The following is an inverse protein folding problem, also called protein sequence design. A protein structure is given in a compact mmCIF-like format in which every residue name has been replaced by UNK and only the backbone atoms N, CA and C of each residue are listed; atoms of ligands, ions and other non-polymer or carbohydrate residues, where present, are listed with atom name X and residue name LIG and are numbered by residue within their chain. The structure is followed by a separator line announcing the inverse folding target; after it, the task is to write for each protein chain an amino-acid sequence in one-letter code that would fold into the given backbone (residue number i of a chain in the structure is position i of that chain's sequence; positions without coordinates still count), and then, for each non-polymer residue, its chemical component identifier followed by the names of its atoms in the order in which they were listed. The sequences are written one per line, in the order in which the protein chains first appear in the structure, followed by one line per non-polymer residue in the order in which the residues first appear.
data_IF_033705795485
#
_entry.id   IF_033705795485
#
_cell.length_a   1.000
_cell.length_b   1.000
_cell.length_c   1.000
_cell.angle_alpha   90.00
_cell.angle_beta   90.00
_cell.angle_gamma   90.00
#
_symmetry.space_group_name_H-M   'P 1'
#
loop_
_entity.id
_entity.type
_entity.pdbx_description
1 polymer ?
#
# COMPACT_ATOMS: atom_id res chain seq x y z
N UNK A 1 -10.66 -27.83 7.14
CA UNK A 1 -9.68 -27.62 6.65
C UNK A 1 -9.32 -26.55 6.34
N UNK A 2 -7.69 -26.12 6.71
CA UNK A 2 -7.30 -24.41 6.55
C UNK A 2 -7.07 -25.08 5.07
N UNK A 3 -7.75 -23.78 4.37
CA UNK A 3 -7.47 -23.91 3.03
C UNK A 3 -5.74 -22.85 2.84
N UNK A 4 -4.93 -23.95 1.87
CA UNK A 4 -3.70 -22.99 1.92
C UNK A 4 -3.75 -22.29 0.45
N UNK A 5 -3.79 -21.42 0.51
CA UNK A 5 -3.45 -20.21 -0.71
C UNK A 5 -1.78 -20.44 -1.38
N UNK A 6 -1.26 -21.13 -2.74
CA UNK A 6 -0.42 -20.77 -3.10
C UNK A 6 0.09 -19.57 -4.52
N UNK A 7 0.56 -18.47 -3.41
CA UNK A 7 0.65 -17.26 -4.61
C UNK A 7 1.79 -17.59 -5.17
N UNK A 8 2.09 -17.19 -6.75
CA UNK A 8 2.94 -17.04 -7.82
C UNK A 8 3.34 -15.68 -7.93
N UNK A 9 4.44 -15.04 -7.13
CA UNK A 9 4.91 -14.31 -7.30
C UNK A 9 5.26 -14.17 -8.79
N UNK A 10 5.05 -12.60 -9.95
CA UNK A 10 5.21 -12.41 -10.94
C UNK A 10 6.22 -11.41 -10.72
N UNK A 11 7.81 -11.70 -9.94
CA UNK A 11 8.73 -10.86 -10.43
C UNK A 11 8.61 -10.24 -11.60
N UNK A 12 8.32 -9.31 -11.65
CA UNK A 12 8.53 -8.66 -13.09
C UNK A 12 10.06 -8.52 -13.52
N UNK A 13 10.65 -9.25 -13.76
CA UNK A 13 12.46 -9.01 -14.59
C UNK A 13 12.33 -7.70 -15.27
N UNK A 14 12.67 -6.86 -14.09
CA UNK A 14 13.55 -5.88 -15.43
C UNK A 14 14.78 -6.13 -15.19
N UNK A 15 15.43 -6.00 -16.28
CA UNK A 15 17.01 -7.13 -16.34
C UNK A 15 18.09 -6.04 -16.03
N UNK A 16 17.76 -5.45 -14.80
CA UNK A 16 18.60 -4.45 -14.17
C UNK A 16 18.71 -4.65 -12.58
N UNK A 17 18.07 -5.56 -12.03
CA UNK A 17 17.81 -5.81 -10.69
C UNK A 17 18.78 -7.46 -10.54
N UNK A 18 20.11 -7.34 -9.64
CA UNK A 18 20.92 -8.24 -9.51
C UNK A 18 20.23 -9.29 -8.33
N UNK A 19 20.50 -11.15 -8.71
CA UNK A 19 19.85 -11.81 -7.89
C UNK A 19 20.32 -11.55 -5.62
N UNK A 20 20.91 -10.73 -5.82
CA UNK A 20 21.35 -10.64 -4.14
C UNK A 20 20.23 -9.39 -3.99
N UNK A 21 19.78 -8.47 -4.55
CA UNK A 21 18.65 -7.62 -4.52
C UNK A 21 17.14 -8.04 -4.41
N UNK A 22 17.12 -8.96 -4.95
CA UNK A 22 16.02 -9.73 -5.15
C UNK A 22 15.40 -11.17 -3.69
N UNK A 23 16.99 -11.15 -3.44
CA UNK A 23 16.92 -12.35 -2.33
C UNK A 23 16.55 -11.13 -0.76
N UNK A 24 16.90 -9.87 -0.76
CA UNK A 24 16.95 -9.22 0.10
C UNK A 24 15.08 -8.76 0.59
N UNK A 25 14.77 -8.20 -0.97
CA UNK A 25 13.36 -7.53 -0.70
C UNK A 25 12.22 -8.88 -0.58
N UNK A 26 12.62 -10.23 -0.58
CA UNK A 26 11.91 -11.71 -0.20
C UNK A 26 11.97 -11.59 1.50
N UNK A 27 13.02 -11.43 1.99
CA UNK A 27 13.68 -11.73 3.56
C UNK A 27 12.65 -10.39 3.98
N UNK A 28 12.69 -9.01 3.54
CA UNK A 28 11.90 -8.15 4.36
C UNK A 28 10.53 -8.38 4.36
N UNK A 29 9.83 -8.67 2.78
CA UNK A 29 8.38 -9.44 2.83
C UNK A 29 8.28 -10.38 3.79
N UNK A 30 8.91 -11.60 4.26
CA UNK A 30 8.77 -12.48 5.12
C UNK A 30 8.99 -11.88 6.38
N UNK A 31 9.90 -11.06 6.73
CA UNK A 31 9.70 -10.04 8.50
C UNK A 31 8.76 -9.32 8.49
N UNK A 32 8.35 -8.56 7.68
CA UNK A 32 7.06 -7.62 7.78
C UNK A 32 6.18 -8.35 7.56
N UNK A 33 5.54 -9.83 6.89
CA UNK A 33 4.44 -10.34 7.27
C UNK A 33 4.53 -11.18 8.44
N UNK A 34 5.68 -11.76 9.05
CA UNK A 34 5.50 -12.04 10.38
C UNK A 34 5.35 -11.28 11.48
N UNK A 35 6.05 -9.80 11.32
CA UNK A 35 5.77 -9.08 12.27
C UNK A 35 3.99 -8.67 12.12
N UNK A 36 3.23 -8.25 11.21
CA UNK A 36 1.47 -8.35 10.91
C UNK A 36 0.89 -9.33 11.64
N UNK A 37 1.51 -10.45 11.47
CA UNK A 37 0.76 -11.93 12.00
C UNK A 37 0.76 -12.22 13.65
N UNK A 38 2.24 -11.21 13.93
CA UNK A 38 2.35 -10.86 15.57
C UNK A 38 1.20 -10.28 16.07
N UNK A 39 1.31 -8.94 15.09
CA UNK A 39 0.31 -7.81 15.48
C UNK A 39 -1.37 -8.34 15.37
N UNK A 40 -1.38 -9.68 14.76
CA UNK A 40 -3.21 -10.27 14.14
C UNK A 40 -3.54 -9.59 13.26
N UNK A 41 -2.86 -8.35 12.60
CA UNK A 41 -3.03 -7.49 11.36
C UNK A 41 -3.22 -8.50 10.18
N UNK A 42 -2.49 -9.89 10.06
CA UNK A 42 -2.49 -10.37 8.55
C UNK A 42 -2.22 -11.85 9.21
N UNK A 43 -1.71 -12.74 7.87
CA UNK A 43 -1.46 -14.36 8.41
C UNK A 43 0.02 -14.23 7.42
N UNK A 44 1.38 -14.69 8.04
CA UNK A 44 2.16 -15.05 7.90
C UNK A 44 1.94 -15.85 7.25
N UNK A 45 3.57 -15.91 6.26
CA UNK A 45 4.06 -17.06 5.69
C UNK A 45 4.27 -18.18 5.99
N UNK A 46 3.97 -19.70 5.24
CA UNK A 46 3.96 -21.08 5.94
C UNK A 46 5.12 -21.62 5.25
N UNK A 47 5.48 -21.15 3.96
CA UNK A 47 7.18 -21.78 3.46
C UNK A 47 7.09 -20.27 2.46
N UNK A 48 8.42 -20.34 1.69
CA UNK A 48 8.86 -20.03 0.47
C UNK A 48 9.57 -20.57 -0.54
N UNK A 49 9.39 -20.81 -1.51
CA UNK A 49 10.57 -21.90 -2.64
C UNK A 49 10.68 -20.71 -3.44
N UNK A 50 12.11 -21.32 -4.16
CA UNK A 50 12.37 -20.27 -4.94
C UNK A 50 13.36 -20.87 -5.98
N UNK A 51 12.79 -21.12 -7.43
CA UNK A 51 13.51 -21.84 -8.48
C UNK A 51 14.43 -21.00 -9.53
N UNK A 52 14.76 -21.39 -10.33
CA UNK A 52 15.33 -20.54 -11.16
C UNK A 52 14.88 -20.06 -12.16
N UNK A 53 13.33 -19.55 -12.28
CA UNK A 53 12.54 -18.80 -13.23
C UNK A 53 11.27 -18.33 -12.55
N UNK A 54 10.96 -18.60 -10.76
CA UNK A 54 10.09 -18.37 -10.25
C UNK A 54 10.49 -18.08 -8.58
N UNK A 55 9.58 -17.53 -8.31
CA UNK A 55 9.67 -17.39 -6.45
C UNK A 55 8.40 -17.29 -5.83
N UNK A 56 7.51 -18.29 -5.08
CA UNK A 56 6.36 -18.99 -4.77
C UNK A 56 6.13 -19.10 -3.04
N UNK A 57 5.08 -18.11 -2.62
CA UNK A 57 5.37 -17.74 -1.25
C UNK A 57 3.75 -18.48 -0.84
N UNK A 58 4.24 -19.48 -0.22
CA UNK A 58 2.88 -20.31 0.35
C UNK A 58 1.94 -19.65 2.08
N UNK A 59 1.09 -19.23 1.79
CA UNK A 59 0.46 -18.45 2.79
C UNK A 59 -1.37 -19.17 3.66
N UNK A 60 -1.45 -19.11 4.69
CA UNK A 60 -2.66 -19.35 4.96
C UNK A 60 -4.02 -18.81 4.28
N UNK A 61 -4.68 -19.14 4.34
CA UNK A 61 -5.73 -18.24 3.35
C UNK A 61 -6.58 -17.82 4.80
N UNK A 62 -6.84 -16.26 4.67
CA UNK A 62 -7.74 -15.55 5.44
C UNK A 62 -9.14 -16.23 5.09
N UNK A 63 -9.93 -16.49 6.10
CA UNK A 63 -11.55 -16.62 5.80
C UNK A 63 -11.49 -15.42 5.53
N UNK A 64 -12.28 -14.79 4.06
CA UNK A 64 -13.47 -13.84 3.68
C UNK A 64 -13.43 -13.51 2.18
N UNK A 65 -13.99 -12.42 2.24
CA UNK A 65 -13.90 -11.64 1.20
C UNK A 65 -13.15 -10.50 0.98
N UNK A 66 -12.32 -9.55 -0.06
CA UNK A 66 -12.19 -8.41 -0.01
C UNK A 66 -12.84 -7.44 -0.32
N UNK A 67 -12.73 -6.29 -0.41
CA UNK A 67 -14.27 -5.21 -0.11
C UNK A 67 -14.39 -5.04 -2.26
N UNK A 68 -13.77 -5.66 -3.46
CA UNK A 68 -14.49 -6.23 -4.31
C UNK A 68 -15.48 -6.80 -4.16
N UNK A 69 -15.96 -7.71 -3.53
CA UNK A 69 -17.15 -8.46 -3.07
C UNK A 69 -18.34 -7.54 -3.61
N UNK A 70 -19.80 -8.44 -4.02
CA UNK A 70 -20.56 -7.27 -4.74
C UNK A 70 -21.23 -6.33 -3.23
N UNK A 71 -20.94 -7.46 -2.28
CA UNK A 71 -22.40 -7.16 -1.17
C UNK A 71 -21.21 -5.84 -0.51
N UNK A 72 -20.22 -5.32 -0.56
CA UNK A 72 -19.05 -4.47 -0.24
C UNK A 72 -19.45 -3.01 -1.15
N UNK A 73 -19.51 -3.64 -2.48
CA UNK A 73 -19.21 -2.51 -3.76
C UNK A 73 -20.86 -2.03 -3.62
N UNK A 74 -21.67 -2.86 -3.05
CA UNK A 74 -23.19 -2.07 -3.29
C UNK A 74 -23.54 -1.26 -2.02
N UNK A 75 -22.43 -1.25 -1.52
CA UNK A 75 -23.26 -0.35 -0.26
C UNK A 75 -21.77 0.89 0.08
N UNK A 76 -21.47 1.23 -0.71
CA UNK A 76 -20.19 2.36 -1.38
C UNK A 76 -19.72 3.46 -0.11
N UNK A 77 -21.06 4.23 0.16
CA UNK A 77 -21.08 4.80 1.98
C UNK A 77 -20.08 3.99 2.96
N UNK A 78 -20.74 2.82 3.40
CA UNK A 78 -20.33 1.73 4.52
C UNK A 78 -19.13 1.36 4.27
N UNK A 79 -18.88 1.21 2.93
CA UNK A 79 -17.49 0.64 2.25
C UNK A 79 -16.68 1.83 2.53
N UNK A 80 -16.62 3.04 1.96
CA UNK A 80 -15.69 4.26 2.59
C UNK A 80 -15.69 4.16 4.02
N UNK A 81 -16.38 4.06 5.11
CA UNK A 81 -16.67 4.46 6.37
C UNK A 81 -15.49 3.14 6.92
N UNK A 82 -16.17 2.48 6.85
CA UNK A 82 -15.22 0.95 7.42
C UNK A 82 -13.75 0.90 6.62
N UNK A 83 -13.61 1.58 5.74
CA UNK A 83 -11.90 1.27 5.21
C UNK A 83 -11.21 2.47 5.77
N UNK A 84 -11.49 3.84 5.84
CA UNK A 84 -11.24 4.69 6.74
C UNK A 84 -11.33 4.01 8.04
N UNK A 85 -11.90 3.25 8.61
CA UNK A 85 -12.01 3.27 10.17
C UNK A 85 -10.50 1.76 10.06
N UNK A 86 -10.37 1.17 9.03
CA UNK A 86 -9.78 -0.16 9.13
C UNK A 86 -7.98 0.59 8.66
N UNK A 87 -8.15 1.60 8.12
CA UNK A 87 -7.04 2.52 7.78
C UNK A 87 -6.29 2.90 9.18
N UNK A 88 -7.56 3.70 9.73
CA UNK A 88 -6.61 4.49 11.42
C UNK A 88 -6.63 3.22 12.03
N UNK A 89 -7.52 1.89 11.95
CA UNK A 89 -6.84 1.26 13.24
C UNK A 89 -5.32 0.58 12.89
N UNK A 90 -5.13 0.55 11.44
CA UNK A 90 -3.20 0.11 11.28
C UNK A 90 -2.45 1.17 11.93
N UNK A 91 -2.94 2.27 11.56
CA UNK A 91 -2.40 3.33 11.59
C UNK A 91 -1.89 3.68 13.09
N UNK A 92 -3.17 3.63 13.91
CA UNK A 92 -2.79 3.99 15.58
C UNK A 92 -2.12 2.21 15.74
N UNK A 93 -1.48 1.51 15.33
CA UNK A 93 -0.53 0.08 15.81
C UNK A 93 0.41 0.86 16.54
N UNK A 94 1.29 0.47 17.67
CA UNK A 94 2.73 0.42 18.25
C UNK A 94 3.27 -0.24 16.63
N UNK A 95 4.75 0.33 16.79
CA UNK A 95 5.31 -0.32 15.42
C UNK A 95 6.94 -0.53 15.75
N UNK A 96 7.74 -0.26 17.23
CA UNK A 96 8.32 -0.22 17.84
C UNK A 96 9.40 -1.67 17.54
N UNK A 97 8.67 -2.50 17.36
CA UNK A 97 9.11 -3.70 16.65
C UNK A 97 9.15 -4.11 15.01
N UNK A 98 8.86 -2.88 14.65
CA UNK A 98 8.81 -2.98 13.09
C UNK A 98 9.70 -3.17 12.27
N UNK A 99 10.18 -4.23 11.75
CA UNK A 99 11.51 -4.30 10.70
C UNK A 99 11.92 -3.69 9.48
N UNK A 100 11.03 -2.71 9.45
CA UNK A 100 11.35 -1.60 8.28
C UNK A 100 10.83 0.03 8.87
N UNK A 101 11.58 0.71 9.55
CA UNK A 101 11.52 1.67 9.78
C UNK A 101 11.74 3.01 8.56
N UNK A 102 12.32 2.37 7.58
CA UNK A 102 12.88 3.56 6.55
C UNK A 102 11.98 3.86 5.66
N UNK A 103 10.67 3.26 5.51
CA UNK A 103 9.64 3.05 4.53
C UNK A 103 9.87 4.42 3.69
N UNK A 104 9.83 5.68 3.95
CA UNK A 104 9.41 7.02 3.72
C UNK A 104 11.28 6.85 2.08
N UNK A 105 12.02 6.69 2.50
CA UNK A 105 13.54 6.40 2.29
C UNK A 105 13.57 5.63 1.09
N UNK A 106 13.04 4.03 1.48
CA UNK A 106 12.92 3.73 0.19
C UNK A 106 11.65 4.09 -0.92
N UNK A 107 10.58 4.61 -0.07
CA UNK A 107 9.82 4.84 -1.32
C UNK A 107 10.26 5.59 -2.04
N UNK A 108 11.19 6.86 -1.87
CA UNK A 108 11.43 7.95 -2.97
C UNK A 108 12.76 7.38 -3.38
N UNK A 109 13.61 6.68 -3.18
CA UNK A 109 14.61 5.81 -3.85
C UNK A 109 13.94 5.15 -4.98
N UNK A 110 12.79 4.63 -4.83
CA UNK A 110 12.23 3.89 -5.84
C UNK A 110 11.47 4.72 -6.99
N UNK A 111 11.16 5.35 -6.40
CA UNK A 111 10.26 7.25 -7.35
C UNK A 111 11.77 7.58 -8.08
N UNK A 112 12.99 8.12 -7.67
CA UNK A 112 13.84 8.76 -7.93
C UNK A 112 14.51 7.09 -9.09
N UNK A 113 14.91 6.19 -8.51
CA UNK A 113 14.81 5.01 -10.21
C UNK A 113 14.10 5.06 -10.91
N UNK A 114 12.91 5.27 -10.85
CA UNK A 114 11.75 5.10 -12.16
C UNK A 114 11.75 5.87 -12.81
N UNK A 115 11.84 7.32 -12.25
CA UNK A 115 11.73 8.35 -12.96
C UNK A 115 12.91 8.23 -13.87
N UNK A 116 14.08 8.02 -13.51
CA UNK A 116 15.68 7.99 -14.58
C UNK A 116 15.21 6.90 -15.62
N UNK A 117 14.27 5.88 -15.75
CA UNK A 117 13.91 5.44 -16.86
C UNK A 117 12.53 5.44 -17.77
N UNK A 118 11.98 6.41 -17.19
CA UNK A 118 11.05 7.68 -18.37
C UNK A 118 9.59 6.58 -17.89
N UNK A 119 9.02 5.98 -17.12
CA UNK A 119 8.20 5.25 -16.38
C UNK A 119 7.54 6.15 -16.19
N UNK A 120 6.50 6.54 -16.52
CA UNK A 120 5.34 7.68 -15.50
C UNK A 120 4.06 7.77 -16.34
N UNK A 121 3.18 7.69 -15.39
CA UNK A 121 1.56 7.89 -15.04
C UNK A 121 0.82 9.40 -14.42
N UNK A 122 0.47 10.00 -15.53
CA UNK A 122 -0.01 11.35 -14.77
C UNK A 122 -1.37 11.32 -14.43
N UNK A 123 -1.96 10.25 -14.31
CA UNK A 123 -3.02 9.81 -13.83
C UNK A 123 -3.37 10.45 -12.57
N UNK A 124 -2.18 9.83 -11.70
CA UNK A 124 -1.93 9.79 -10.01
C UNK A 124 -2.50 11.41 -9.67
N UNK A 125 -2.30 12.58 -10.22
CA UNK A 125 -2.07 13.78 -10.17
C UNK A 125 -3.22 14.71 -10.83
N UNK A 126 -4.19 14.07 -11.44
CA UNK A 126 -5.00 15.01 -12.19
C UNK A 126 -5.80 16.01 -10.88
N UNK A 127 -5.93 15.45 -9.69
CA UNK A 127 -6.80 16.46 -8.73
C UNK A 127 -5.53 17.46 -8.21
N UNK A 128 -4.61 17.23 -8.30
CA UNK A 128 -3.96 18.06 -7.94
C UNK A 128 -3.01 19.46 -8.63
N UNK A 129 -3.30 19.76 -9.91
CA UNK A 129 -2.87 20.71 -10.92
C UNK A 129 -1.13 20.75 -11.42
N UNK A 130 -0.81 19.66 -11.48
CA UNK A 130 0.52 19.24 -12.30
C UNK A 130 -0.28 18.65 -13.13
N UNK A 131 0.75 19.02 -14.69
CA UNK A 131 0.34 18.52 -15.94
C UNK A 131 1.19 18.00 -16.96
N UNK A 132 2.28 17.90 -16.01
CA UNK A 132 3.80 17.29 -16.42
C UNK A 132 4.61 16.42 -15.66
N UNK A 133 5.45 15.42 -16.13
CA UNK A 133 6.57 14.33 -15.22
C UNK A 133 7.28 16.09 -14.68
N UNK A 134 7.88 16.60 -15.27
CA UNK A 134 8.87 18.14 -14.85
C UNK A 134 8.35 18.23 -13.47
N UNK A 135 7.11 19.00 -13.93
CA UNK A 135 6.38 19.72 -12.76
C UNK A 135 6.00 18.72 -11.79
N UNK A 136 6.17 17.13 -11.82
CA UNK A 136 5.82 16.28 -10.38
C UNK A 136 6.99 16.03 -9.71
N UNK A 137 8.01 16.05 -10.74
CA UNK A 137 9.58 15.65 -10.49
C UNK A 137 10.08 16.80 -9.20
N UNK A 138 9.82 17.88 -10.02
CA UNK A 138 10.58 19.43 -9.49
C UNK A 138 9.68 19.33 -7.85
N UNK A 139 8.13 19.59 -8.25
CA UNK A 139 7.21 19.52 -6.63
C UNK A 139 8.10 18.54 -5.69
N UNK A 140 8.31 17.25 -5.67
CA UNK A 140 8.97 15.91 -5.15
C UNK A 140 10.42 16.60 -4.28
N UNK A 141 11.29 17.11 -5.59
CA UNK A 141 12.38 17.31 -4.90
C UNK A 141 12.60 18.08 -3.82
N UNK A 142 11.62 19.52 -3.96
CA UNK A 142 11.22 20.62 -3.03
C UNK A 142 10.25 20.30 -2.18
N UNK A 143 9.58 18.89 -2.13
CA UNK A 143 9.04 19.07 -0.83
C UNK A 143 9.62 17.26 -0.01
N UNK A 144 10.16 16.65 -0.80
CA UNK A 144 9.97 15.08 -0.23
C UNK A 144 10.94 15.02 1.52
N UNK A 145 11.02 16.14 2.10
CA UNK A 145 11.39 16.15 3.50
C UNK A 145 10.34 16.42 4.25
N UNK A 146 9.20 16.35 3.56
CA UNK A 146 8.10 16.20 4.31
C UNK A 146 7.27 14.95 5.05
N UNK A 147 7.96 13.95 4.10
CA UNK A 147 7.99 12.57 4.31
C UNK A 147 8.27 12.08 5.77
N UNK A 148 7.45 11.65 6.39
CA UNK A 148 7.83 10.75 7.61
C UNK A 148 7.93 9.45 8.22
N UNK A 149 8.38 9.36 9.04
CA UNK A 149 8.58 7.74 9.62
C UNK A 149 7.76 7.44 10.86
N UNK A 150 6.29 8.04 10.91
CA UNK A 150 5.75 7.90 12.46
C UNK A 150 4.50 6.93 12.43
N UNK A 151 4.14 6.46 11.41
CA UNK A 151 2.82 5.47 10.73
C UNK A 151 3.50 4.35 10.77
N UNK A 152 2.44 3.11 11.11
CA UNK A 152 2.75 1.72 10.28
C UNK A 152 2.05 1.71 9.35
N UNK A 153 2.65 1.41 8.23
CA UNK A 153 1.95 1.38 6.69
C UNK A 153 1.16 0.09 6.31
N UNK A 154 0.35 -0.43 5.58
CA UNK A 154 0.62 -1.36 4.56
C UNK A 154 1.14 -0.84 3.27
N UNK A 155 1.52 0.51 3.17
CA UNK A 155 2.03 0.72 1.87
C UNK A 155 1.41 0.60 0.27
N UNK A 156 0.47 -0.52 0.61
CA UNK A 156 -0.56 -0.08 -0.91
C UNK A 156 -1.77 -0.55 -0.41
N UNK A 157 -2.40 0.27 0.27
CA UNK A 157 -3.76 0.57 1.10
C UNK A 157 -4.99 0.51 0.44
N UNK A 158 -5.31 -0.67 -0.96
CA UNK A 158 -5.94 -0.95 -1.79
C UNK A 158 -7.10 -1.92 -1.37
N UNK A 159 -8.40 -1.55 -2.06
CA UNK A 159 -9.43 -2.63 -1.66
C UNK A 159 -9.44 -3.79 -1.79
N UNK A 160 -8.68 -4.16 -2.88
CA UNK A 160 -8.44 -5.82 -2.46
C UNK A 160 -7.48 -6.81 -1.58
N UNK A 161 -6.59 -5.96 -0.79
CA UNK A 161 -5.68 -5.83 0.28
C UNK A 161 -5.88 -6.28 1.25
N UNK A 162 -7.74 -5.83 1.50
CA UNK A 162 -8.57 -6.10 2.95
C UNK A 162 -9.37 -7.19 2.68
N UNK A 163 -9.06 -8.24 4.01
CA UNK A 163 -10.45 -8.91 4.10
C UNK A 163 -11.27 -8.89 5.08
N UNK A 164 -12.31 -8.98 5.09
CA UNK A 164 -13.63 -8.96 5.59
C UNK A 164 -14.31 -10.36 5.90
N UNK A 165 -14.94 -10.44 7.14
CA UNK A 165 -16.33 -11.00 7.02
C UNK A 165 -17.54 -10.51 7.64
N UNK A 166 -18.49 -10.45 6.94
CA UNK A 166 -19.54 -9.68 7.00
C UNK A 166 -18.97 -8.12 7.91
N UNK A 167 -18.38 -7.30 7.33
CA UNK A 167 -18.12 -6.38 7.07
C UNK A 167 -16.81 -6.03 7.91
N UNK A 168 -16.37 -7.32 9.03
CA UNK A 168 -15.61 -7.25 10.19
C UNK A 168 -14.13 -7.55 9.61
N UNK A 169 -13.18 -6.74 9.99
CA UNK A 169 -11.95 -6.98 9.73
C UNK A 169 -11.42 -7.89 9.95
N UNK A 170 -10.44 -8.91 8.79
CA UNK A 170 -9.82 -10.37 9.03
C UNK A 170 -8.24 -10.50 8.94
N UNK A 171 -7.76 -9.11 8.29
CA UNK A 171 -6.41 -9.42 7.96
C UNK A 171 -6.17 -8.56 6.57
N UNK A 172 -5.17 -7.97 6.43
CA UNK A 172 -3.93 -7.01 5.30
C UNK A 172 -3.56 -8.61 4.79
N UNK A 173 -3.48 -8.43 3.41
CA UNK A 173 -2.75 -9.38 2.19
C UNK A 173 -1.88 -8.36 1.37
N UNK A 174 -0.98 -9.08 0.86
CA UNK A 174 -0.16 -8.26 0.15
C UNK A 174 0.86 -7.04 0.91
N UNK A 175 1.77 -7.42 1.67
CA UNK A 175 2.86 -7.02 2.37
C UNK A 175 3.79 -6.26 2.53
N UNK A 176 4.38 -6.68 0.72
CA UNK A 176 5.31 -6.12 0.39
C UNK A 176 6.02 -4.74 0.90
N UNK A 177 4.97 -3.88 0.20
CA UNK A 177 5.11 -2.43 0.27
C UNK A 177 4.85 -2.04 2.27
N UNK A 178 4.49 -2.87 2.86
CA UNK A 178 4.47 -2.70 4.30
C UNK A 178 5.49 -1.89 5.18
N UNK A 179 5.58 -1.03 5.76
CA UNK A 179 6.87 -1.14 6.92
C UNK A 179 6.39 0.61 7.66
N UNK A 180 7.02 1.13 8.30
CA UNK A 180 7.05 2.46 9.18
C UNK A 180 7.09 3.68 8.21
N UNK A 181 6.27 4.22 8.11
CA UNK A 181 6.62 5.81 6.84
C UNK A 181 5.39 6.70 7.09
N UNK A 182 4.73 7.39 6.24
CA UNK A 182 4.13 8.38 5.93
C UNK A 182 2.51 7.92 5.91
N UNK A 183 2.08 8.60 6.68
CA UNK A 183 0.68 8.18 6.33
C UNK A 183 -0.33 7.96 4.91
N UNK A 184 0.09 9.38 4.70
CA UNK A 184 -0.20 9.78 3.70
C UNK A 184 -0.19 9.18 2.17
N UNK A 185 0.99 7.86 2.53
CA UNK A 185 1.23 6.78 1.24
C UNK A 185 -0.41 6.13 1.04
N UNK A 186 -0.65 5.30 2.58
CA UNK A 186 -1.70 4.56 2.46
C UNK A 186 -3.60 5.54 2.36
N UNK A 187 -2.97 6.34 2.69
CA UNK A 187 -4.44 7.73 2.46
C UNK A 187 -4.50 8.26 0.86
N UNK A 188 -3.45 7.93 0.51
CA UNK A 188 -3.58 8.36 -1.34
C UNK A 188 -4.40 6.97 -1.88
N UNK A 189 -3.52 5.71 -1.67
CA UNK A 189 -3.68 4.59 -2.43
C UNK A 189 -5.91 4.55 -1.48
N UNK A 190 -5.85 4.65 -0.45
CA UNK A 190 -7.38 4.39 -0.42
C UNK A 190 -8.58 5.59 -0.67
N UNK A 191 -7.90 6.43 -1.19
CA UNK A 191 -8.83 7.23 -1.72
C UNK A 191 -9.24 7.34 -3.35
N UNK A 192 -7.49 6.82 -4.10
CA UNK A 192 -7.36 6.22 -5.38
C UNK A 192 -8.26 4.95 -5.65
N UNK A 193 -8.02 3.99 -4.78
CA UNK A 193 -8.93 2.49 -4.86
C UNK A 193 -10.38 2.78 -4.81
N UNK A 194 -10.71 3.60 -4.24
CA UNK A 194 -12.34 4.11 -4.35
C UNK A 194 -12.87 4.47 -5.44
N UNK A 195 -12.07 5.42 -5.71
CA UNK A 195 -12.13 6.30 -7.38
C UNK A 195 -12.06 5.09 -8.15
N UNK A 196 -11.02 4.44 -8.52
CA UNK A 196 -10.88 3.68 -9.26
C UNK A 196 -11.90 2.23 -10.05
N UNK A 197 -12.43 1.33 -8.35
CA UNK A 197 -13.39 0.57 -8.43
C UNK A 197 -14.94 0.91 -8.53
N UNK A 198 -15.21 2.15 -7.43
CA UNK A 198 -16.61 2.65 -7.91
C UNK A 198 -16.59 3.81 -8.79
N UNK A 199 -15.63 4.21 -9.65
CA UNK A 199 -16.16 4.91 -11.06
C UNK A 199 -16.58 6.48 -10.64
N UNK A 200 -16.01 6.63 -9.20
CA UNK A 200 -16.66 8.19 -8.82
C UNK A 200 -15.44 8.87 -7.95
N UNK A 201 -15.51 10.14 -7.74
CA UNK A 201 -14.33 10.23 -6.96
C UNK A 201 -15.51 11.06 -5.63
N UNK A 202 -16.62 11.12 -5.70
CA UNK A 202 -17.53 11.46 -4.57
C UNK A 202 -17.10 11.36 -3.36
N UNK A 203 -16.77 9.95 -3.37
CA UNK A 203 -16.19 9.30 -1.68
C UNK A 203 -15.11 9.69 -1.43
N UNK A 204 -14.30 10.34 -1.76
CA UNK A 204 -12.89 11.02 -1.51
C UNK A 204 -12.97 12.24 -0.45
N UNK A 205 -13.74 12.97 0.05
CA UNK A 205 -14.41 13.78 0.94
C UNK A 205 -14.67 12.96 2.29
N UNK A 206 -15.78 12.27 1.59
CA UNK A 206 -15.90 11.07 3.35
C UNK A 206 -14.73 10.01 4.00
N UNK A 207 -14.32 9.55 3.07
CA UNK A 207 -12.78 8.32 3.43
C UNK A 207 -12.63 9.41 4.11
N UNK A 208 -11.90 10.30 3.72
CA UNK A 208 -10.91 11.63 4.81
C UNK A 208 -11.52 12.01 5.47
N UNK A 209 -12.79 12.11 5.61
CA UNK A 209 -13.75 12.91 6.86
C UNK A 209 -13.62 11.60 8.41
N UNK A 210 -14.12 10.16 7.49
CA UNK A 210 -14.02 9.21 8.52
C UNK A 210 -12.71 8.58 8.99
N UNK A 211 -11.68 8.97 8.49
CA UNK A 211 -10.13 8.93 8.69
C UNK A 211 -10.26 10.02 10.17
N UNK A 212 -10.92 11.20 9.95
CA UNK A 212 -10.08 12.15 10.23
C UNK A 212 -9.39 13.45 9.91
N UNK A 213 -10.10 14.14 9.01
CA UNK A 213 -9.65 15.60 8.31
C UNK A 213 -8.22 16.30 8.64
N UNK A 214 -8.51 16.47 10.36
CA UNK A 214 -7.48 17.03 10.83
C UNK A 214 -6.01 16.43 11.03
N UNK A 215 -6.05 15.10 10.32
CA UNK A 215 -4.83 14.68 10.15
C UNK A 215 -4.15 14.45 8.89
N UNK A 216 -4.75 15.01 8.05
CA UNK A 216 -4.57 15.16 6.72
C UNK A 216 -3.57 16.27 6.23
N UNK A 217 -2.64 16.31 5.38
CA UNK A 217 -1.97 17.45 5.16
C UNK A 217 -2.11 17.06 3.95
N UNK A 218 -2.89 18.14 2.87
CA UNK A 218 -2.94 18.33 1.62
C UNK A 218 -1.53 18.33 0.81
N UNK A 219 -0.12 19.04 1.27
CA UNK A 219 0.54 19.26 0.62
C UNK A 219 1.77 17.46 0.44
N UNK A 220 1.73 16.79 1.86
CA UNK A 220 1.66 16.01 1.10
C UNK A 220 0.46 14.48 0.88
N UNK A 221 -0.16 14.66 0.60
CA UNK A 221 -1.13 13.58 -0.11
C UNK A 221 -0.62 14.27 -2.16
N UNK A 222 -0.80 15.22 -1.90
CA UNK A 222 -0.13 15.88 -3.67
C UNK A 222 1.42 15.83 -3.65
N UNK A 223 2.22 15.38 -2.53
CA UNK A 223 3.09 14.92 -2.58
C UNK A 223 3.39 13.42 -3.21
N UNK A 224 2.54 12.80 -2.54
CA UNK A 224 2.52 10.95 -2.73
C UNK A 224 1.86 10.76 -4.00
N UNK A 225 0.88 11.73 -4.52
CA UNK A 225 0.80 11.28 -5.73
C UNK A 225 1.73 11.98 -7.10
N UNK A 226 2.64 12.75 -6.88
CA UNK A 226 3.51 13.36 -7.65
C UNK A 226 4.65 12.38 -7.48
N UNK A 227 5.05 11.45 -6.41
CA UNK A 227 5.67 10.57 -6.32
C UNK A 227 5.08 9.18 -7.28
N UNK A 228 3.95 8.81 -6.63
CA UNK A 228 3.08 7.51 -7.60
C UNK A 228 2.86 7.68 -9.36
N UNK A 229 3.38 9.03 -10.12
CA UNK A 229 3.42 9.12 -11.29
C UNK A 229 4.73 8.22 -11.68
N UNK A 230 5.76 7.77 -11.03
CA UNK A 230 6.56 7.67 -11.37
C UNK A 230 6.50 6.18 -10.20
N UNK A 231 6.08 5.41 -9.38
CA UNK A 231 5.27 4.10 -8.91
C UNK A 231 5.43 3.49 -9.61
#
# INVERSE_FOLDING_TARGET
MNEILCYRIFLGYNDSQTKEQLVTENELEQLVSAYFQKKKLGLGYISYLSDQSQDFLLKKKIQGENYLAKQYLNNPKRLCDNLAENLRFLHEQNFEDCPILDHSERYLKKVEKNASINNSNLDFVNNYNIRTTEEAYDYIENKKLLLRNDTLLHGDYCLPNIILDNWKFKGFIDLDCAGVGDRHIDLFWGAWTLNFNIGTDQYRDRFFDAYGRDRIDVDRLKLVGCCEVFG
#
